data_IF_584480860470
#
_entry.id   IF_584480860470
#
_cell.length_a   1.000
_cell.length_b   1.000
_cell.length_c   1.000
_cell.angle_alpha   90.00
_cell.angle_beta   90.00
_cell.angle_gamma   90.00
#
_symmetry.space_group_name_H-M   'P 1'
#
loop_
_entity.id
_entity.type
_entity.pdbx_description
1 polymer ?
#
# COMPACT_ATOMS: atom_id res chain seq x y z
N UNK A 1 7.50 -10.49 -13.42
CA UNK A 1 6.29 -11.62 -13.12
C UNK A 1 5.88 -10.64 -12.18
N UNK A 2 4.01 -10.34 -12.41
CA UNK A 2 3.49 -9.98 -11.52
C UNK A 2 2.98 -10.36 -10.27
N UNK A 3 3.14 -9.28 -9.35
CA UNK A 3 2.48 -10.03 -7.91
C UNK A 3 1.52 -9.17 -7.68
N UNK A 4 0.54 -10.19 -7.24
CA UNK A 4 -0.75 -9.17 -6.75
C UNK A 4 -1.14 -9.22 -4.67
N UNK A 5 -1.67 -8.17 -4.16
CA UNK A 5 -1.99 -8.00 -3.17
C UNK A 5 -3.57 -8.19 -2.94
N UNK A 6 -4.57 -9.09 -2.33
CA UNK A 6 -5.69 -8.70 -2.05
C UNK A 6 -5.69 -8.18 -0.43
N UNK A 7 -6.74 -7.22 -0.61
CA UNK A 7 -7.24 -6.91 0.51
C UNK A 7 -8.98 -6.88 0.44
N UNK A 8 -9.59 -7.77 1.20
CA UNK A 8 -10.71 -8.41 1.01
C UNK A 8 -11.13 -8.13 -0.60
N UNK A 9 -11.85 -7.09 -1.25
CA UNK A 9 -12.53 -7.17 -2.30
C UNK A 9 -11.46 -6.59 -3.30
N UNK A 10 -9.90 -6.15 -2.65
CA UNK A 10 -9.73 -5.37 -3.48
C UNK A 10 -8.19 -6.16 -3.63
N UNK A 11 -8.01 -6.13 -5.29
CA UNK A 11 -6.80 -6.87 -5.64
C UNK A 11 -6.34 -5.91 -6.43
N UNK A 12 -4.18 -5.40 -5.93
CA UNK A 12 -3.58 -4.83 -6.31
C UNK A 12 -2.50 -5.20 -7.03
N UNK A 13 -2.28 -4.39 -8.49
CA UNK A 13 -0.74 -5.08 -8.82
C UNK A 13 0.10 -4.32 -7.94
N UNK A 14 0.93 -5.20 -6.90
CA UNK A 14 2.47 -4.55 -6.16
C UNK A 14 3.42 -3.55 -7.08
N UNK A 15 3.36 -3.83 -8.23
CA UNK A 15 4.40 -3.29 -9.06
C UNK A 15 3.98 -1.90 -9.11
N UNK A 16 2.35 -2.05 -9.27
CA UNK A 16 2.00 -0.47 -9.75
C UNK A 16 1.68 0.52 -8.41
N UNK A 17 2.28 0.29 -6.99
CA UNK A 17 2.34 0.82 -5.78
C UNK A 17 3.43 1.81 -6.05
N UNK A 18 3.37 3.23 -5.73
CA UNK A 18 4.56 4.21 -5.92
C UNK A 18 4.59 4.83 -4.54
N UNK A 19 3.49 4.74 -3.15
CA UNK A 19 4.26 4.97 -2.40
C UNK A 19 3.00 4.40 -1.25
N UNK A 20 3.35 4.10 -0.05
CA UNK A 20 2.25 3.73 0.74
C UNK A 20 2.36 4.54 1.96
N UNK A 21 1.60 4.86 2.70
CA UNK A 21 1.70 6.16 4.29
C UNK A 21 0.88 5.59 4.83
N UNK A 22 1.25 5.90 6.51
CA UNK A 22 0.52 5.05 7.40
C UNK A 22 0.03 6.05 8.38
N UNK A 23 -1.07 6.30 9.06
CA UNK A 23 -1.50 7.69 10.02
C UNK A 23 -0.92 7.23 10.88
N UNK A 24 -0.93 8.51 11.87
CA UNK A 24 -0.09 8.74 12.69
C UNK A 24 -1.23 7.78 14.03
N UNK A 25 -2.47 7.42 13.63
CA UNK A 25 -2.77 6.76 15.07
C UNK A 25 -2.72 5.29 14.57
N UNK A 26 -2.21 4.57 13.50
CA UNK A 26 -1.95 3.49 12.58
C UNK A 26 -2.73 2.76 12.18
N UNK A 27 -3.93 3.12 12.40
CA UNK A 27 -5.34 2.63 11.91
C UNK A 27 -5.94 2.85 10.54
N UNK A 28 -5.19 3.18 9.73
CA UNK A 28 -5.23 3.69 8.42
C UNK A 28 -4.12 3.84 7.67
N UNK A 29 -3.69 2.87 6.51
CA UNK A 29 -2.79 2.93 5.41
C UNK A 29 -3.52 3.73 3.76
N UNK A 30 -2.53 4.40 4.00
CA UNK A 30 -2.90 4.88 2.11
C UNK A 30 -2.05 4.15 1.03
N UNK A 31 -2.60 3.78 -0.15
CA UNK A 31 -1.69 3.19 -1.03
C UNK A 31 -2.17 4.08 -2.41
N UNK A 32 -0.77 4.59 -2.48
CA UNK A 32 -0.92 5.46 -3.65
C UNK A 32 -0.41 4.83 -5.04
N UNK A 33 -0.71 4.30 -5.69
CA UNK A 33 -0.94 3.53 -6.97
C UNK A 33 -0.48 4.35 -8.33
N UNK A 34 0.25 3.91 -9.39
CA UNK A 34 0.39 5.01 -10.90
C UNK A 34 -0.84 4.09 -11.40
N UNK A 35 -1.50 4.63 -12.43
CA UNK A 35 -2.15 3.99 -13.59
C UNK A 35 -1.43 4.31 -14.72
N UNK A 36 -2.26 4.52 -16.41
CA UNK A 36 -1.71 4.34 -17.69
C UNK A 36 -2.40 5.69 -18.10
N UNK A 37 -2.86 6.67 -17.38
CA UNK A 37 -3.26 7.69 -17.88
C UNK A 37 -3.48 8.62 -17.56
N UNK A 38 -3.91 10.18 -18.33
CA UNK A 38 -3.06 11.43 -17.86
C UNK A 38 -3.40 11.67 -16.58
N UNK A 39 -4.45 10.76 -16.06
CA UNK A 39 -4.51 11.57 -14.06
C UNK A 39 -3.91 10.15 -13.40
N UNK A 40 -3.02 9.69 -13.43
CA UNK A 40 -2.66 8.18 -13.10
C UNK A 40 -2.60 8.51 -11.65
N UNK A 41 -2.46 9.20 -11.19
CA UNK A 41 -2.41 9.06 -9.84
C UNK A 41 -3.81 8.60 -8.92
N UNK A 42 -4.16 7.43 -8.57
CA UNK A 42 -4.90 6.78 -7.68
C UNK A 42 -4.88 6.62 -6.14
N UNK A 43 -5.15 6.78 -5.15
CA UNK A 43 -5.02 6.24 -4.02
C UNK A 43 -6.32 5.15 -3.23
N UNK A 44 -5.63 4.32 -2.66
CA UNK A 44 -6.32 3.45 -1.64
C UNK A 44 -6.58 3.65 -0.54
N UNK A 45 -7.65 3.72 0.67
CA UNK A 45 -7.51 4.13 2.07
C UNK A 45 -7.52 2.55 2.51
N UNK A 46 -7.37 2.04 3.38
CA UNK A 46 -7.00 0.24 4.00
C UNK A 46 -7.09 1.24 6.14
N UNK A 47 -8.23 0.67 6.41
CA UNK A 47 -8.69 0.42 7.55
C UNK A 47 -8.69 -0.82 8.31
N UNK A 48 -8.32 -0.43 9.60
CA UNK A 48 -8.21 -1.61 10.59
C UNK A 48 -7.63 -2.97 10.54
N UNK A 49 -7.72 -3.95 10.55
CA UNK A 49 -7.15 -5.36 10.80
C UNK A 49 -6.52 -5.43 9.31
N UNK A 50 -7.27 -4.87 8.30
CA UNK A 50 -6.59 -5.18 6.62
C UNK A 50 -5.64 -3.86 6.72
N UNK A 51 -5.55 -2.86 7.24
CA UNK A 51 -4.22 -1.73 7.19
C UNK A 51 -3.54 -2.28 7.89
N UNK A 52 -3.09 -2.90 9.22
CA UNK A 52 -2.12 -3.39 10.15
C UNK A 52 -1.87 -4.50 8.98
N UNK A 53 -1.96 -5.22 8.66
CA UNK A 53 -1.41 -6.50 7.77
C UNK A 53 -1.09 -5.89 6.48
N UNK A 54 -1.95 -5.20 6.17
CA UNK A 54 -1.20 -4.69 4.77
C UNK A 54 0.28 -3.76 4.92
N UNK A 55 0.38 -2.93 6.07
CA UNK A 55 1.71 -2.28 6.44
C UNK A 55 2.61 -3.25 6.54
N UNK A 56 2.45 -4.37 7.12
CA UNK A 56 2.90 -5.57 7.97
C UNK A 56 3.61 -6.31 6.87
N UNK A 57 2.52 -6.93 5.69
CA UNK A 57 3.90 -7.25 4.76
C UNK A 57 4.11 -6.08 3.93
N UNK A 58 4.04 -5.02 3.50
CA UNK A 58 4.87 -4.02 2.52
C UNK A 58 6.14 -4.17 3.28
N UNK A 59 6.02 -3.80 4.29
CA UNK A 59 7.76 -3.62 5.30
C UNK A 59 8.53 -4.24 5.53
N UNK A 60 7.66 -5.40 5.95
CA UNK A 60 8.40 -6.95 5.91
C UNK A 60 9.34 -7.48 4.73
N UNK A 61 8.55 -7.12 3.26
CA UNK A 61 8.49 -8.05 2.14
C UNK A 61 9.27 -7.13 1.25
N UNK A 62 8.78 -6.12 1.10
CA UNK A 62 9.00 -5.13 0.36
C UNK A 62 9.63 -3.77 0.41
N UNK A 63 9.85 -3.60 1.88
CA UNK A 63 10.88 -2.31 1.94
C UNK A 63 11.98 -2.25 2.94
N UNK A 64 12.95 -1.54 2.47
CA UNK A 64 14.20 -1.43 2.78
C UNK A 64 14.03 -0.22 3.98
N UNK A 65 14.75 -0.37 5.01
CA UNK A 65 14.50 0.62 6.38
C UNK A 65 15.61 1.38 6.36
N UNK A 66 15.00 2.96 5.89
CA UNK A 66 16.35 3.74 6.01
C UNK A 66 16.18 4.24 7.64
N UNK A 67 15.30 5.01 8.35
CA UNK A 67 14.92 5.33 9.42
C UNK A 67 13.81 4.75 9.77
N UNK A 68 14.26 4.62 11.52
CA UNK A 68 12.74 4.19 11.92
C UNK A 68 12.02 5.39 13.04
N UNK A 69 12.10 6.50 12.83
CA UNK A 69 12.07 7.49 13.21
C UNK A 69 10.66 7.97 13.23
#
# INVERSE_FOLDING_TARGET
MAEFLRIGRLIINVEQICAVARSQAGDEVVIFITGKGPRDTGHFVVTGTDAEKTWNYLNEHKTTVISES
#
